data_IF_364043501961
#
_entry.id   IF_364043501961
#
_cell.length_a   1.000
_cell.length_b   1.000
_cell.length_c   1.000
_cell.angle_alpha   90.00
_cell.angle_beta   90.00
_cell.angle_gamma   90.00
#
_symmetry.space_group_name_H-M   'P 1'
#
loop_
_entity.id
_entity.type
_entity.pdbx_description
1 polymer ?
#
# COMPACT_ATOMS: atom_id res chain seq x y z
N UNK A 1 17.72 18.02 -9.16
CA UNK A 1 18.43 17.26 -9.23
C UNK A 1 18.84 16.69 -10.19
N UNK A 2 20.12 15.64 -10.31
CA UNK A 2 21.25 15.31 -11.18
C UNK A 2 19.91 14.35 -12.29
N UNK A 3 20.16 14.27 -13.64
CA UNK A 3 19.23 13.71 -14.65
C UNK A 3 19.27 12.85 -14.38
N UNK A 4 20.45 11.78 -13.65
CA UNK A 4 20.44 10.59 -13.40
C UNK A 4 19.87 10.07 -12.13
N UNK A 5 19.50 10.79 -10.93
CA UNK A 5 18.99 10.25 -9.74
C UNK A 5 17.43 9.85 -9.85
N UNK A 6 17.24 9.13 -8.90
CA UNK A 6 15.39 8.72 -8.41
C UNK A 6 15.26 9.81 -7.61
N UNK A 7 14.29 10.11 -6.81
CA UNK A 7 13.60 11.34 -5.62
C UNK A 7 14.36 10.49 -4.01
N UNK A 8 14.66 9.31 -4.37
CA UNK A 8 15.21 8.39 -3.35
C UNK A 8 16.59 8.32 -3.25
N UNK A 9 17.22 9.31 -4.32
CA UNK A 9 19.05 9.39 -4.41
C UNK A 9 19.55 8.37 -5.48
N UNK A 10 18.71 6.98 -5.75
CA UNK A 10 19.15 6.00 -6.46
C UNK A 10 19.90 6.18 -7.66
N UNK A 11 21.00 5.84 -8.11
CA UNK A 11 21.43 6.25 -9.90
C UNK A 11 20.34 5.62 -10.84
N UNK A 12 19.97 6.65 -11.42
CA UNK A 12 19.48 5.79 -12.88
C UNK A 12 20.11 6.03 -14.00
N UNK A 13 20.74 4.86 -15.04
CA UNK A 13 21.59 4.40 -16.01
C UNK A 13 21.16 5.24 -17.20
N UNK A 14 19.59 5.38 -17.43
CA UNK A 14 18.99 5.64 -18.62
C UNK A 14 17.59 6.11 -18.40
N UNK A 15 16.92 7.05 -18.65
CA UNK A 15 15.89 7.73 -18.60
C UNK A 15 14.80 6.31 -19.02
N UNK A 16 14.91 5.38 -19.67
CA UNK A 16 14.18 4.33 -19.79
C UNK A 16 13.90 2.95 -18.44
N UNK A 17 14.97 3.65 -17.70
CA UNK A 17 14.95 3.12 -15.89
C UNK A 17 13.64 3.91 -15.09
N UNK A 18 13.28 4.87 -15.54
CA UNK A 18 12.31 6.26 -15.01
C UNK A 18 10.87 5.39 -15.04
N UNK A 19 9.90 5.60 -13.89
CA UNK A 19 9.27 5.62 -14.00
C UNK A 19 8.30 6.72 -14.38
N UNK A 20 6.80 6.95 -14.52
CA UNK A 20 5.44 7.90 -14.45
C UNK A 20 6.28 9.15 -13.68
N UNK A 21 7.22 8.69 -12.77
CA UNK A 21 6.64 9.63 -11.17
C UNK A 21 8.22 10.06 -11.20
N UNK A 22 9.38 9.53 -11.79
CA UNK A 22 10.55 9.49 -11.36
C UNK A 22 11.58 8.65 -10.30
N UNK A 23 10.62 7.91 -10.39
CA UNK A 23 11.82 6.02 -9.51
C UNK A 23 12.36 5.86 -10.28
N UNK A 24 13.54 5.13 -9.88
CA UNK A 24 14.04 3.95 -10.30
C UNK A 24 13.01 2.67 -10.34
N UNK A 25 13.44 1.18 -11.31
CA UNK A 25 12.86 0.19 -11.28
C UNK A 25 13.03 -0.45 -9.74
N UNK A 26 13.76 -0.27 -9.17
CA UNK A 26 13.99 -0.77 -7.81
C UNK A 26 12.92 0.01 -6.98
N UNK A 27 12.96 0.85 -6.68
CA UNK A 27 12.30 1.63 -6.06
C UNK A 27 10.53 1.55 -6.51
N UNK A 28 10.45 1.24 -7.86
CA UNK A 28 9.14 0.96 -8.11
C UNK A 28 8.68 -0.68 -7.48
N UNK A 29 9.94 -1.47 -7.58
CA UNK A 29 9.30 -3.05 -7.52
C UNK A 29 9.00 -3.15 -5.90
N UNK A 30 9.90 -2.24 -4.91
CA UNK A 30 9.48 -2.18 -3.63
C UNK A 30 8.34 -1.43 -3.58
N UNK A 31 7.49 -0.70 -3.96
CA UNK A 31 6.56 0.04 -3.96
C UNK A 31 5.15 -0.81 -4.12
N UNK A 32 5.35 -1.63 -5.19
CA UNK A 32 4.78 -2.86 -6.07
C UNK A 32 4.75 -3.67 -4.74
N UNK A 33 6.09 -4.30 -3.95
CA UNK A 33 5.63 -5.71 -3.62
C UNK A 33 5.39 -4.92 -1.88
N UNK A 34 5.29 -3.59 -1.71
CA UNK A 34 4.91 -3.20 0.00
C UNK A 34 2.82 -3.44 -1.01
N UNK A 35 3.08 -2.77 -1.68
CA UNK A 35 1.56 -2.76 -2.06
C UNK A 35 0.62 -4.28 -1.89
N UNK A 36 1.00 -5.45 -2.85
CA UNK A 36 0.69 -6.57 -2.74
C UNK A 36 0.88 -7.14 -1.10
N UNK A 37 1.63 -6.95 -0.26
CA UNK A 37 2.15 -7.50 1.03
C UNK A 37 1.07 -7.06 1.56
N UNK A 38 0.45 -5.13 1.74
CA UNK A 38 -0.04 -4.94 2.56
C UNK A 38 -1.62 -4.79 2.03
N UNK A 39 -2.42 -5.25 0.59
CA UNK A 39 -3.54 -5.59 0.27
C UNK A 39 -3.13 -7.26 0.68
N UNK A 40 -2.49 -8.14 0.63
CA UNK A 40 -2.77 -9.56 1.12
C UNK A 40 -2.90 -9.44 3.11
N UNK A 41 -2.51 -8.92 3.30
CA UNK A 41 -2.64 -8.35 4.78
C UNK A 41 -3.78 -8.20 5.37
N UNK A 42 -4.37 -6.99 4.75
CA UNK A 42 -5.57 -6.43 5.40
C UNK A 42 -6.64 -7.51 5.26
N UNK A 43 -6.51 -8.17 3.58
CA UNK A 43 -7.68 -8.92 3.66
C UNK A 43 -7.84 -10.32 3.82
N UNK A 44 -6.42 -10.58 4.88
CA UNK A 44 -6.59 -11.63 6.13
C UNK A 44 -7.09 -11.46 6.85
N UNK A 45 -6.55 -10.26 8.15
CA UNK A 45 -6.88 -10.00 8.83
C UNK A 45 -8.60 -8.92 8.68
N UNK A 46 -9.17 -8.83 7.61
CA UNK A 46 -11.08 -8.72 7.49
C UNK A 46 -11.10 -9.64 7.59
N UNK A 47 -10.79 -10.80 6.82
CA UNK A 47 -11.47 -12.23 6.73
C UNK A 47 -11.79 -12.89 7.79
N UNK A 48 -10.73 -12.58 8.86
CA UNK A 48 -10.90 -13.22 9.76
C UNK A 48 -11.45 -12.74 11.08
N UNK A 49 -11.57 -11.39 10.66
CA UNK A 49 -12.77 -10.87 11.72
C UNK A 49 -14.46 -11.38 11.28
N UNK A 50 -14.31 -10.95 9.75
CA UNK A 50 -15.80 -11.74 9.24
C UNK A 50 -16.12 -13.11 9.48
N UNK A 51 -15.24 -13.98 9.92
CA UNK A 51 -14.86 -15.44 10.13
C UNK A 51 -15.80 -15.31 11.51
N UNK A 52 -15.23 -14.55 12.43
CA UNK A 52 -15.35 -14.33 13.50
C UNK A 52 -16.92 -13.48 13.90
N UNK A 53 -17.74 -12.98 12.73
CA UNK A 53 -19.12 -12.72 12.92
C UNK A 53 -18.95 -11.40 12.96
N UNK A 54 -18.04 -10.56 12.92
CA UNK A 54 -17.62 -9.22 12.95
C UNK A 54 -18.21 -8.66 12.02
N UNK A 55 -19.15 -7.73 12.02
CA UNK A 55 -19.76 -6.70 11.05
C UNK A 55 -19.03 -5.28 10.91
N UNK A 56 -18.53 -4.53 9.66
CA UNK A 56 -18.04 -3.57 9.59
C UNK A 56 -19.04 -2.66 9.13
N UNK A 57 -19.02 -1.29 10.09
CA UNK A 57 -19.93 0.13 9.75
C UNK A 57 -19.28 1.13 9.54
N UNK A 58 -19.35 1.72 8.87
CA UNK A 58 -18.92 3.73 9.00
C UNK A 58 -19.93 4.59 8.97
N UNK A 59 -19.99 5.21 10.06
CA UNK A 59 -21.00 6.25 10.27
C UNK A 59 -22.62 5.44 10.28
N UNK A 60 -22.53 4.17 10.86
CA UNK A 60 -24.02 3.32 11.00
C UNK A 60 -23.90 2.32 9.06
N UNK A 61 -23.24 2.68 8.41
CA UNK A 61 -23.74 2.54 6.95
C UNK A 61 -22.66 1.44 6.98
N UNK A 62 -23.46 -0.07 6.69
CA UNK A 62 -22.99 -1.36 6.46
C UNK A 62 -21.73 -1.65 5.57
N UNK A 63 -20.22 -1.82 5.79
CA UNK A 63 -19.20 -1.63 4.79
C UNK A 63 -18.90 -3.05 3.88
N UNK A 64 -18.64 -3.28 3.08
CA UNK A 64 -18.23 -4.38 2.86
C UNK A 64 -17.02 -4.65 3.10
N UNK A 65 -16.43 -6.00 3.48
CA UNK A 65 -14.96 -6.54 3.89
C UNK A 65 -14.18 -5.66 2.75
N UNK A 66 -14.31 -6.32 1.61
CA UNK A 66 -13.34 -5.87 0.60
C UNK A 66 -12.99 -4.44 0.61
N UNK A 67 -13.67 -3.74 1.38
CA UNK A 67 -14.05 -2.07 1.06
C UNK A 67 -12.74 -1.82 2.51
N UNK A 68 -13.16 -2.27 3.33
CA UNK A 68 -12.72 -2.39 4.90
C UNK A 68 -10.91 -2.99 4.53
N UNK A 69 -10.96 -3.81 3.51
CA UNK A 69 -9.44 -4.35 3.28
C UNK A 69 -8.58 -3.35 2.64
N UNK A 70 -9.78 -2.62 1.03
CA UNK A 70 -9.00 -2.09 0.75
C UNK A 70 -8.85 -0.71 1.66
N UNK A 71 -9.23 0.02 2.22
CA UNK A 71 -9.04 1.11 3.01
C UNK A 71 -7.82 0.89 3.91
N UNK A 72 -7.84 -0.07 4.37
CA UNK A 72 -6.31 -0.69 5.25
C UNK A 72 -5.05 -0.68 4.55
N UNK A 73 -5.37 -1.22 3.60
CA UNK A 73 -4.28 -1.41 2.52
C UNK A 73 -3.43 -0.24 2.17
N UNK A 74 -4.55 0.44 1.67
CA UNK A 74 -3.66 1.96 1.58
C UNK A 74 -3.50 2.85 2.58
N UNK A 75 -3.76 2.75 3.65
CA UNK A 75 -3.41 3.17 5.26
C UNK A 75 -1.77 2.72 5.31
N UNK A 76 -2.09 1.47 5.31
CA UNK A 76 -0.53 0.60 4.91
C UNK A 76 0.50 1.32 4.23
N UNK A 77 -0.11 1.43 2.81
CA UNK A 77 0.79 2.02 2.02
C UNK A 77 1.18 3.62 2.37
N UNK A 78 0.21 4.17 2.96
CA UNK A 78 0.54 5.97 3.25
C UNK A 78 1.44 5.79 4.32
N UNK A 79 2.04 4.78 5.24
CA UNK A 79 2.58 4.49 6.51
C UNK A 79 2.12 5.26 7.61
N UNK A 80 0.21 5.35 7.43
CA UNK A 80 -0.59 6.37 8.00
C UNK A 80 -1.26 5.22 9.17
N UNK A 81 -1.06 4.35 9.57
CA UNK A 81 -1.41 3.29 9.91
C UNK A 81 -0.80 3.58 12.05
N UNK A 82 -2.38 4.05 12.83
CA UNK A 82 -1.56 4.21 14.13
C UNK A 82 -0.42 3.11 14.71
N UNK A 83 0.37 3.55 15.68
CA UNK A 83 0.86 2.81 16.23
C UNK A 83 0.52 2.09 17.27
N UNK A 84 0.55 0.70 17.25
CA UNK A 84 -0.17 -0.44 18.01
C UNK A 84 0.47 -0.27 19.62
N UNK A 85 -0.12 -0.02 20.47
CA UNK A 85 0.30 -0.44 21.96
C UNK A 85 1.67 -1.69 22.12
#
# INVERSE_FOLDING_TARGET
>A
MPANRCPQGHEIRSAADRDKFGYCRKCKAERERRRRVGNSAALMVVRAFEAAGVRFEHDGVPVAPAEVAKALAELYEAGALPELP
#
